data_IF_707195523490
#
_entry.id   IF_707195523490
#
_cell.length_a   1.000
_cell.length_b   1.000
_cell.length_c   1.000
_cell.angle_alpha   90.00
_cell.angle_beta   90.00
_cell.angle_gamma   90.00
#
_symmetry.space_group_name_H-M   'P 1'
#
loop_
_entity.id
_entity.type
_entity.pdbx_description
1 polymer ?
#
# COMPACT_ATOMS: atom_id res chain seq x y z
N UNK A 1 -25.52 30.00 0.47
CA UNK A 1 -25.05 29.19 0.76
C UNK A 1 -23.77 28.34 1.15
N UNK A 2 -23.39 29.22 2.22
CA UNK A 2 -21.94 28.50 2.55
C UNK A 2 -22.52 27.00 3.03
N UNK A 3 -22.18 26.17 2.28
CA UNK A 3 -22.58 24.87 2.99
C UNK A 3 -20.59 24.42 3.90
N UNK A 4 -21.00 24.44 4.75
CA UNK A 4 -20.30 24.11 6.71
C UNK A 4 -20.35 22.53 6.20
N UNK A 5 -19.83 22.03 5.69
CA UNK A 5 -19.57 20.59 5.84
C UNK A 5 -18.69 20.34 6.89
N UNK A 6 -19.98 19.84 8.40
CA UNK A 6 -19.16 19.39 9.20
C UNK A 6 -19.53 18.39 9.51
N UNK A 7 -18.18 17.08 9.14
CA UNK A 7 -18.48 15.94 9.97
C UNK A 7 -18.11 15.82 10.74
N UNK A 8 -18.35 15.70 12.10
CA UNK A 8 -18.35 15.26 13.26
C UNK A 8 -17.67 13.75 13.08
N UNK A 9 -16.66 13.45 13.88
CA UNK A 9 -16.22 11.66 14.47
C UNK A 9 -16.16 11.77 16.05
N UNK A 10 -16.90 10.96 16.12
CA UNK A 10 -16.93 10.62 17.63
C UNK A 10 -15.92 9.27 17.84
N UNK A 11 -14.94 9.38 18.49
CA UNK A 11 -14.37 7.98 18.64
C UNK A 11 -14.31 7.53 19.67
N UNK A 12 -14.68 6.03 19.91
CA UNK A 12 -14.65 5.11 20.84
C UNK A 12 -14.82 5.03 22.10
N UNK A 13 -13.71 6.45 22.60
CA UNK A 13 -13.12 5.69 24.08
C UNK A 13 -14.68 6.45 25.19
N UNK A 14 -15.65 6.16 25.06
CA UNK A 14 -17.26 6.41 25.19
C UNK A 14 -18.10 5.61 24.68
N UNK A 15 -18.58 5.31 25.79
CA UNK A 15 -19.55 4.34 26.27
C UNK A 15 -20.44 2.70 26.60
N UNK A 16 -19.15 2.10 27.30
CA UNK A 16 -19.05 1.04 27.98
C UNK A 16 -19.78 1.50 28.92
N UNK A 17 -20.15 2.50 29.59
CA UNK A 17 -21.23 2.07 30.72
C UNK A 17 -22.33 3.47 30.41
N UNK A 18 -23.09 3.14 31.13
CA UNK A 18 -24.87 4.47 31.16
C UNK A 18 -24.30 5.92 31.22
N UNK A 19 -23.49 6.10 32.13
CA UNK A 19 -23.08 7.86 32.06
C UNK A 19 -22.29 8.31 30.65
N UNK A 20 -21.63 7.42 30.21
CA UNK A 20 -20.73 7.60 28.79
C UNK A 20 -21.58 7.30 28.04
N UNK A 21 -22.62 6.69 27.82
CA UNK A 21 -23.76 6.57 26.66
C UNK A 21 -24.41 7.83 26.57
N UNK A 22 -24.63 8.36 28.00
CA UNK A 22 -26.20 9.25 27.75
C UNK A 22 -25.28 11.17 27.68
N UNK A 23 -23.75 10.99 27.71
CA UNK A 23 -22.57 11.77 27.09
C UNK A 23 -22.59 12.08 25.33
N UNK A 24 -22.49 10.83 25.13
CA UNK A 24 -22.33 10.63 23.42
C UNK A 24 -23.85 11.15 23.04
N UNK A 25 -24.64 10.38 23.31
CA UNK A 25 -26.67 10.61 22.76
C UNK A 25 -26.49 12.25 23.12
N UNK A 26 -26.06 12.68 24.16
CA UNK A 26 -25.97 14.41 24.05
C UNK A 26 -25.12 15.10 22.93
N UNK A 27 -23.99 14.20 22.75
CA UNK A 27 -23.37 15.09 22.13
C UNK A 27 -23.75 15.07 20.93
N UNK A 28 -24.34 14.30 20.05
CA UNK A 28 -24.86 13.49 19.02
C UNK A 28 -26.01 14.96 18.66
N UNK A 29 -27.30 15.08 19.39
CA UNK A 29 -27.78 16.03 19.34
C UNK A 29 -27.76 17.46 19.09
N UNK A 30 -26.07 18.01 19.92
CA UNK A 30 -25.69 19.27 19.47
C UNK A 30 -24.84 18.86 18.27
N UNK A 31 -25.02 17.96 17.67
CA UNK A 31 -23.91 18.03 16.44
C UNK A 31 -25.42 18.16 15.27
N UNK A 32 -26.19 17.59 15.71
CA UNK A 32 -27.62 17.95 14.61
C UNK A 32 -27.64 19.36 14.79
N UNK A 33 -28.38 20.25 16.29
CA UNK A 33 -28.53 21.36 16.14
C UNK A 33 -27.54 22.35 15.43
N UNK A 34 -26.19 21.86 15.34
CA UNK A 34 -24.79 22.24 14.97
C UNK A 34 -25.11 22.70 12.81
N UNK A 35 -25.92 21.89 12.78
CA UNK A 35 -26.22 21.28 11.20
C UNK A 35 -25.26 20.92 10.40
N UNK A 36 -24.83 19.61 11.04
CA UNK A 36 -24.15 18.32 10.54
C UNK A 36 -25.43 17.62 9.42
N UNK A 37 -25.42 17.12 7.94
CA UNK A 37 -25.77 16.85 6.91
C UNK A 37 -26.01 15.21 7.31
N UNK A 38 -24.86 14.75 8.11
CA UNK A 38 -24.59 13.62 8.46
C UNK A 38 -23.78 12.82 9.53
N UNK A 39 -23.44 12.00 10.03
CA UNK A 39 -22.95 11.43 11.03
C UNK A 39 -22.23 10.45 10.85
N UNK A 40 -20.52 10.29 11.05
CA UNK A 40 -19.75 9.32 11.36
C UNK A 40 -20.02 8.54 12.36
N UNK A 41 -20.57 7.29 13.06
CA UNK A 41 -20.75 6.33 14.18
C UNK A 41 -19.19 5.39 13.82
N UNK A 42 -18.16 5.43 14.23
CA UNK A 42 -17.13 5.04 14.30
C UNK A 42 -17.08 3.53 15.70
N UNK A 43 -16.90 2.42 15.72
CA UNK A 43 -16.54 1.28 17.16
C UNK A 43 -17.62 1.80 17.68
N UNK A 44 -18.60 2.29 17.96
CA UNK A 44 -19.83 2.64 18.93
C UNK A 44 -20.19 1.03 19.03
N UNK A 45 -20.33 0.62 20.66
CA UNK A 45 -21.06 -0.73 20.61
C UNK A 45 -22.55 -0.47 20.17
N UNK A 46 -23.25 -1.82 19.26
CA UNK A 46 -24.29 -1.56 18.24
C UNK A 46 -25.80 -1.46 18.53
N UNK A 47 -25.77 -1.64 19.89
CA UNK A 47 -27.06 -1.61 20.62
C UNK A 47 -26.87 0.32 20.86
N UNK A 48 -25.94 0.66 21.32
CA UNK A 48 -26.10 2.13 21.17
C UNK A 48 -25.94 2.71 20.15
N UNK A 49 -25.25 2.11 18.70
CA UNK A 49 -25.51 2.94 17.44
C UNK A 49 -26.65 2.89 16.91
N UNK A 50 -27.67 1.74 17.32
CA UNK A 50 -28.91 1.81 17.01
C UNK A 50 -30.08 3.10 17.86
N UNK A 51 -29.70 3.22 18.90
CA UNK A 51 -30.45 3.96 19.90
C UNK A 51 -30.04 5.61 19.35
N UNK A 52 -28.65 5.79 18.92
CA UNK A 52 -28.47 7.34 18.59
C UNK A 52 -28.84 7.28 17.10
N UNK A 53 -28.88 6.34 15.94
CA UNK A 53 -29.63 6.30 14.90
C UNK A 53 -30.97 6.94 14.68
N UNK A 54 -32.01 5.96 15.88
CA UNK A 54 -33.35 6.51 15.90
C UNK A 54 -33.28 7.48 16.38
N UNK A 55 -32.68 8.24 17.33
CA UNK A 55 -32.69 9.02 18.38
C UNK A 55 -32.28 10.68 17.21
N UNK A 56 -32.17 10.78 16.16
CA UNK A 56 -31.81 11.91 15.39
C UNK A 56 -32.17 11.82 13.91
N UNK A 57 -32.74 13.17 13.30
CA UNK A 57 -32.84 13.31 12.18
C UNK A 57 -32.22 13.03 11.30
N UNK A 58 -30.73 13.17 11.19
CA UNK A 58 -29.85 12.86 10.08
C UNK A 58 -29.25 11.37 9.57
N UNK A 59 -28.66 11.35 8.58
CA UNK A 59 -28.38 9.79 8.54
C UNK A 59 -27.23 9.44 8.97
N UNK A 60 -26.96 8.54 9.59
CA UNK A 60 -25.62 7.46 10.63
C UNK A 60 -25.04 7.20 10.01
N UNK A 61 -23.77 6.86 9.71
CA UNK A 61 -22.84 5.98 8.72
C UNK A 61 -21.75 4.94 9.69
N UNK A 62 -22.27 4.18 9.94
CA UNK A 62 -21.47 2.92 10.65
C UNK A 62 -19.79 2.71 9.83
N UNK A 63 -18.94 2.75 10.64
CA UNK A 63 -18.22 1.85 11.13
C UNK A 63 -17.59 1.32 11.90
N UNK A 64 -17.57 -0.27 12.10
CA UNK A 64 -17.86 -0.97 13.12
C UNK A 64 -18.79 -0.62 14.30
N UNK A 65 -19.79 -0.47 14.01
CA UNK A 65 -21.04 -0.16 14.71
C UNK A 65 -22.28 -1.31 14.31
N UNK A 66 -22.22 -1.97 13.96
CA UNK A 66 -23.53 -3.15 13.78
C UNK A 66 -23.86 -2.32 12.18
N UNK A 67 -25.44 -3.20 12.09
CA UNK A 67 -25.77 -3.00 11.00
C UNK A 67 -27.31 -2.25 11.02
N UNK A 68 -27.21 -1.32 11.84
CA UNK A 68 -28.34 -0.50 12.12
C UNK A 68 -28.29 1.15 12.13
N UNK A 69 -27.12 1.37 11.43
CA UNK A 69 -26.50 2.75 10.82
C UNK A 69 -27.27 2.73 9.33
N UNK A 70 -27.67 4.20 9.09
CA UNK A 70 -28.48 4.36 7.43
C UNK A 70 -27.68 3.77 6.74
N UNK A 71 -26.21 3.92 6.51
CA UNK A 71 -24.93 3.53 5.21
C UNK A 71 -24.04 3.13 6.26
N UNK A 72 -23.41 2.42 5.74
CA UNK A 72 -21.99 1.85 6.38
C UNK A 72 -20.61 2.28 5.47
N UNK A 73 -19.29 2.43 6.11
CA UNK A 73 -18.09 2.69 5.22
C UNK A 73 -17.42 1.71 5.79
N UNK A 74 -16.09 1.47 4.94
CA UNK A 74 -14.84 0.81 5.48
C UNK A 74 -13.97 1.92 4.42
N UNK A 75 -13.05 2.02 5.19
CA UNK A 75 -11.21 2.11 4.68
C UNK A 75 -11.06 0.89 3.68
N UNK A 76 -10.83 1.66 2.17
CA UNK A 76 -10.79 1.01 0.74
C UNK A 76 -9.14 0.14 0.61
N UNK A 77 -8.41 0.18 1.48
CA UNK A 77 -7.34 -0.58 1.64
C UNK A 77 -7.84 -1.87 2.97
N UNK A 78 -8.21 -1.83 3.20
CA UNK A 78 -9.13 -2.91 4.07
C UNK A 78 -10.26 -3.79 3.37
N UNK A 79 -10.92 -2.88 2.19
CA UNK A 79 -12.20 -3.36 1.75
C UNK A 79 -11.44 -4.29 1.04
N UNK A 80 -10.42 -3.78 -0.14
CA UNK A 80 -9.84 -4.40 -1.29
C UNK A 80 -8.57 -5.39 -1.19
N UNK A 81 -8.52 -5.80 0.67
CA UNK A 81 -7.18 -6.69 0.70
C UNK A 81 -5.83 -6.55 0.84
N UNK A 82 -5.83 -4.93 0.83
CA UNK A 82 -4.55 -4.35 0.50
C UNK A 82 -3.62 -3.93 1.57
N UNK A 83 -4.11 -4.02 2.72
CA UNK A 83 -3.57 -3.71 4.34
C UNK A 83 -3.07 -4.75 4.80
N UNK A 84 -2.26 -5.01 5.69
CA UNK A 84 -1.09 -6.66 6.14
C UNK A 84 -2.29 -6.82 7.11
N UNK A 85 -3.16 -6.20 7.61
CA UNK A 85 -4.02 -6.45 9.15
C UNK A 85 -5.49 -5.69 8.77
N UNK A 86 -6.75 -6.05 9.06
CA UNK A 86 -8.15 -5.70 8.96
C UNK A 86 -8.25 -5.48 10.13
N UNK A 87 -9.03 -4.59 10.47
CA UNK A 87 -9.56 -4.34 12.38
C UNK A 87 -10.27 -4.98 12.27
N UNK A 88 -11.14 -5.50 13.42
CA UNK A 88 -11.42 -6.66 14.12
C UNK A 88 -13.16 -6.47 12.89
N UNK A 89 -13.55 -5.47 12.81
CA UNK A 89 -14.66 -5.18 12.45
C UNK A 89 -14.86 -4.79 10.92
N UNK A 90 -13.65 -4.94 10.27
CA UNK A 90 -13.74 -4.75 8.89
C UNK A 90 -13.66 -6.23 8.13
N UNK A 91 -14.05 -6.11 6.98
CA UNK A 91 -13.88 -7.20 5.88
C UNK A 91 -13.49 -6.79 4.89
N UNK A 92 -12.34 -7.87 4.70
CA UNK A 92 -11.65 -7.83 2.80
C UNK A 92 -12.57 -8.65 1.86
N UNK A 93 -12.92 -7.63 0.42
CA UNK A 93 -13.94 -8.16 -0.44
C UNK A 93 -12.67 -8.65 -1.37
N UNK A 94 -11.56 -8.85 -1.24
CA UNK A 94 -10.89 -8.77 -2.21
C UNK A 94 -9.41 -9.02 -1.68
N UNK A 95 -8.50 -9.70 -2.54
CA UNK A 95 -6.92 -9.57 -2.18
C UNK A 95 -6.08 -9.05 -3.70
N UNK A 96 -6.08 -7.76 -3.26
CA UNK A 96 -4.93 -6.51 -4.13
C UNK A 96 -3.70 -7.30 -3.52
N UNK A 97 -3.47 -7.26 -2.58
CA UNK A 97 -2.11 -7.90 -1.97
C UNK A 97 -1.41 -8.86 -2.45
N UNK A 98 -2.29 -10.08 -2.55
CA UNK A 98 -1.58 -11.18 -3.61
C UNK A 98 -1.40 -10.75 -4.57
N UNK A 99 -2.99 -10.49 -5.53
CA UNK A 99 -2.32 -10.14 -6.71
C UNK A 99 -1.62 -9.35 -7.22
N UNK A 100 -0.77 -8.21 -6.37
CA UNK A 100 0.24 -7.42 -6.34
C UNK A 100 1.65 -8.36 -6.60
N UNK A 101 1.49 -9.34 -5.20
CA UNK A 101 2.78 -9.94 -5.18
C UNK A 101 3.17 -11.00 -6.41
N UNK A 102 1.74 -11.92 -6.48
CA UNK A 102 1.81 -12.39 -8.28
C UNK A 102 2.34 -11.72 -9.12
N UNK A 103 1.48 -10.41 -9.55
CA UNK A 103 2.67 -9.84 -10.82
C UNK A 103 4.12 -9.45 -10.79
N UNK A 104 4.53 -9.19 -9.40
CA UNK A 104 5.77 -8.83 -9.29
C UNK A 104 6.39 -10.10 -9.34
N UNK A 105 6.63 -10.71 -8.62
CA UNK A 105 6.91 -12.71 -8.66
C UNK A 105 6.92 -12.91 -10.27
N UNK A 106 5.59 -12.92 -10.70
CA UNK A 106 5.61 -13.04 -12.77
C UNK A 106 6.55 -12.18 -13.33
N UNK A 107 6.54 -11.00 -13.28
CA UNK A 107 7.68 -10.14 -13.40
C UNK A 107 9.30 -10.34 -13.14
N UNK A 108 9.90 -10.87 -12.32
CA UNK A 108 10.85 -11.34 -11.81
C UNK A 108 10.92 -12.10 -12.16
N UNK A 109 10.60 -13.25 -12.44
CA UNK A 109 10.56 -14.85 -13.01
C UNK A 109 10.79 -14.48 -14.60
N UNK A 110 9.98 -13.52 -14.93
CA UNK A 110 10.01 -13.57 -16.51
C UNK A 110 11.14 -12.62 -16.92
N UNK A 111 11.63 -11.90 -16.00
CA UNK A 111 13.58 -11.01 -16.36
C UNK A 111 14.28 -12.16 -16.39
N UNK A 112 14.30 -12.54 -15.10
CA UNK A 112 15.14 -13.81 -14.64
C UNK A 112 15.49 -14.80 -15.52
N UNK A 113 14.62 -15.37 -15.96
CA UNK A 113 14.30 -16.46 -17.34
C UNK A 113 14.61 -15.88 -18.80
N UNK A 114 15.09 -14.51 -18.68
CA UNK A 114 14.95 -13.87 -20.05
C UNK A 114 13.93 -13.95 -20.93
N UNK A 115 12.65 -14.00 -20.53
CA UNK A 115 11.60 -14.02 -21.03
C UNK A 115 11.18 -12.62 -21.71
N UNK A 116 11.11 -11.96 -20.61
CA UNK A 116 10.69 -10.26 -20.67
C UNK A 116 12.15 -9.54 -20.40
N UNK A 117 12.17 -8.47 -21.70
CA UNK A 117 11.33 -7.83 -22.62
C UNK A 117 11.64 -9.34 -23.97
N UNK A 118 10.65 -9.81 -24.48
CA UNK A 118 11.05 -10.15 -25.54
C UNK A 118 10.71 -9.19 -26.84
N UNK A 119 10.90 -9.61 -28.24
CA UNK A 119 11.28 -8.89 -29.02
C UNK A 119 9.94 -7.91 -29.21
N UNK A 120 8.29 -8.56 -29.09
CA UNK A 120 7.24 -7.82 -29.11
C UNK A 120 7.41 -6.55 -28.48
N UNK A 121 8.49 -6.21 -26.54
CA UNK A 121 8.36 -5.11 -26.07
C UNK A 121 9.72 -4.50 -26.49
N UNK A 122 10.10 -4.73 -27.87
CA UNK A 122 11.35 -3.82 -27.96
C UNK A 122 11.25 -3.03 -29.64
N UNK A 123 11.98 -2.23 -29.80
CA UNK A 123 12.16 -1.21 -30.66
C UNK A 123 13.31 -1.15 -31.30
N UNK A 124 13.55 -1.76 -32.63
CA UNK A 124 14.78 -1.63 -33.46
C UNK A 124 14.51 -0.29 -34.66
N UNK A 125 15.95 0.39 -34.21
CA UNK A 125 15.71 1.06 -35.41
C UNK A 125 17.45 1.24 -36.50
N UNK A 126 17.24 1.14 -37.85
CA UNK A 126 18.49 0.85 -38.15
C UNK A 126 19.40 2.06 -38.50
N UNK A 127 20.89 1.54 -38.26
CA UNK A 127 21.74 2.49 -38.38
C UNK A 127 22.40 3.07 -36.76
N UNK A 128 21.34 2.43 -36.40
CA UNK A 128 22.05 2.80 -34.74
C UNK A 128 22.70 2.64 -34.14
N UNK A 129 23.42 1.14 -34.70
CA UNK A 129 24.01 0.17 -33.82
C UNK A 129 25.59 0.32 -33.80
N UNK A 130 26.16 1.54 -34.62
CA UNK A 130 27.13 1.74 -34.66
C UNK A 130 28.05 3.38 -34.33
N UNK A 131 26.70 3.42 -33.28
CA UNK A 131 26.74 4.49 -32.74
C UNK A 131 28.26 5.11 -31.85
N UNK A 132 29.27 6.12 -32.11
CA UNK A 132 30.13 6.04 -31.13
C UNK A 132 29.62 6.54 -29.89
N UNK A 133 29.72 5.86 -29.17
CA UNK A 133 29.30 6.26 -27.50
C UNK A 133 30.42 7.11 -27.01
N UNK A 134 30.39 8.00 -26.05
CA UNK A 134 31.53 8.82 -25.65
C UNK A 134 31.47 7.87 -24.12
N UNK A 135 33.14 7.47 -24.49
CA UNK A 135 33.49 6.70 -23.09
C UNK A 135 33.77 6.97 -22.09
N UNK A 136 33.08 8.27 -21.69
CA UNK A 136 33.77 9.24 -20.41
C UNK A 136 32.96 8.91 -19.40
N UNK A 137 31.70 8.54 -19.56
CA UNK A 137 30.28 8.49 -18.38
C UNK A 137 30.88 7.05 -17.65
N UNK A 138 30.84 5.94 -17.82
CA UNK A 138 30.89 4.77 -17.32
C UNK A 138 31.98 4.67 -16.37
N UNK A 139 32.64 5.71 -16.28
CA UNK A 139 34.27 5.78 -15.13
C UNK A 139 33.85 5.86 -13.92
N UNK A 140 33.26 7.50 -13.57
CA UNK A 140 32.99 8.02 -12.85
C UNK A 140 31.82 8.12 -11.90
N UNK A 141 30.14 6.96 -12.26
CA UNK A 141 29.87 6.90 -11.07
C UNK A 141 29.24 5.36 -10.33
N UNK A 142 29.54 4.62 -11.33
CA UNK A 142 29.43 3.43 -10.87
C UNK A 142 30.56 2.59 -9.57
N UNK A 143 32.01 3.21 -9.97
CA UNK A 143 32.52 2.74 -8.81
C UNK A 143 31.91 3.53 -7.54
N UNK A 144 31.42 4.66 -7.14
CA UNK A 144 30.78 5.37 -6.12
C UNK A 144 29.41 4.38 -5.39
N UNK A 145 28.26 4.00 -6.33
CA UNK A 145 27.34 3.24 -6.00
C UNK A 145 27.81 1.82 -5.88
N UNK A 146 28.63 1.18 -6.15
CA UNK A 146 28.95 -0.28 -5.70
C UNK A 146 29.91 -0.53 -4.43
N UNK A 147 30.28 0.88 -4.06
CA UNK A 147 31.31 0.88 -2.68
C UNK A 147 29.98 0.97 -1.34
N UNK A 148 28.90 1.39 -1.41
CA UNK A 148 28.07 1.54 -0.74
C UNK A 148 27.82 0.39 0.32
N UNK A 149 27.64 0.43 1.52
CA UNK A 149 27.58 -0.66 2.17
C UNK A 149 26.01 -1.33 1.85
N UNK A 150 25.00 -0.28 1.66
CA UNK A 150 23.56 -0.96 1.49
C UNK A 150 23.87 -1.91 -0.12
N UNK A 151 24.60 -1.96 -0.50
CA UNK A 151 24.85 -2.98 -1.66
C UNK A 151 25.66 -4.41 -1.50
N UNK A 152 26.31 -4.73 -0.59
CA UNK A 152 26.74 -5.71 -0.17
C UNK A 152 25.87 -6.41 0.05
N UNK A 153 25.71 -8.08 -0.47
CA UNK A 153 25.07 -9.22 -0.09
C UNK A 153 25.43 -10.06 1.10
N UNK A 154 24.01 -10.23 1.44
CA UNK A 154 24.50 -10.82 2.85
C UNK A 154 24.27 -12.24 3.93
N UNK A 155 23.33 -12.57 2.39
CA UNK A 155 22.84 -13.75 2.32
C UNK A 155 23.40 -15.28 2.83
N UNK A 156 23.20 -16.30 3.81
CA UNK A 156 24.34 -17.03 4.18
C UNK A 156 24.01 -18.27 3.61
N UNK A 157 23.51 -18.08 2.09
CA UNK A 157 23.62 -19.25 0.96
C UNK A 157 24.72 -19.03 -0.08
N UNK A 158 25.34 -17.77 -0.29
CA UNK A 158 25.63 -17.14 -1.21
C UNK A 158 27.17 -18.42 -1.60
N UNK A 159 26.81 -19.12 -3.18
CA UNK A 159 27.86 -19.57 -3.88
C UNK A 159 29.61 -19.39 -3.38
N UNK A 160 29.89 -20.41 -3.40
CA UNK A 160 31.49 -19.81 -2.79
C UNK A 160 32.27 -18.86 -3.94
N UNK A 161 32.53 -18.12 -3.57
CA UNK A 161 32.99 -17.07 -4.77
C UNK A 161 32.12 -15.88 -5.34
N UNK A 162 31.17 -15.32 -4.74
CA UNK A 162 30.47 -14.49 -4.59
C UNK A 162 30.83 -12.93 -3.18
N UNK A 163 32.15 -12.62 -3.88
CA UNK A 163 32.72 -11.95 -3.14
C UNK A 163 32.23 -10.51 -3.44
N UNK A 164 31.79 -9.91 -4.36
CA UNK A 164 31.25 -8.47 -5.27
C UNK A 164 29.85 -8.77 -6.02
N UNK A 165 29.49 -8.02 -5.94
CA UNK A 165 28.57 -7.42 -7.15
C UNK A 165 29.45 -6.70 -8.27
N UNK A 166 29.83 -7.56 -9.25
CA UNK A 166 30.94 -6.84 -10.45
C UNK A 166 32.08 -7.32 -9.83
N UNK A 167 32.38 -8.61 -10.46
CA UNK A 167 33.86 -9.25 -10.51
C UNK A 167 34.19 -9.46 -12.26
N UNK A 168 34.29 -8.11 -12.28
CA UNK A 168 35.15 -8.03 -13.56
C UNK A 168 35.05 -9.15 -15.09
N UNK A 169 34.29 -8.63 -15.69
CA UNK A 169 35.04 -8.87 -17.25
C UNK A 169 34.57 -7.88 -18.31
N UNK A 170 35.53 -7.17 -18.76
CA UNK A 170 35.55 -5.49 -19.34
C UNK A 170 34.73 -5.69 -20.36
N UNK A 171 34.14 -6.81 -20.68
CA UNK A 171 33.21 -6.89 -21.96
C UNK A 171 31.69 -7.43 -21.10
N UNK A 172 31.30 -7.72 -19.92
CA UNK A 172 30.07 -8.55 -19.40
C UNK A 172 30.38 -8.00 -17.81
N UNK A 173 29.56 -6.35 -17.56
CA UNK A 173 28.76 -6.93 -16.38
C UNK A 173 27.85 -7.99 -16.88
N UNK A 174 27.56 -9.29 -16.34
CA UNK A 174 26.94 -10.43 -16.53
C UNK A 174 25.34 -9.62 -16.59
N UNK A 175 24.60 -9.29 -17.67
CA UNK A 175 23.52 -8.94 -18.25
C UNK A 175 22.40 -9.32 -16.95
N UNK A 176 22.78 -10.74 -16.52
CA UNK A 176 22.08 -11.40 -15.69
C UNK A 176 22.03 -10.96 -14.41
N UNK A 177 23.27 -10.68 -14.06
CA UNK A 177 23.54 -10.04 -12.10
C UNK A 177 23.06 -8.80 -12.51
N UNK A 178 22.79 -7.25 -13.66
CA UNK A 178 21.75 -6.35 -13.10
C UNK A 178 20.51 -6.67 -13.54
N UNK A 179 20.12 -7.18 -13.91
CA UNK A 179 18.87 -8.10 -14.29
C UNK A 179 18.00 -8.42 -12.74
N UNK A 180 18.90 -9.04 -11.79
CA UNK A 180 18.57 -9.54 -10.56
C UNK A 180 18.52 -8.45 -9.08
N UNK A 181 19.08 -7.30 -9.42
CA UNK A 181 19.20 -6.02 -8.93
C UNK A 181 18.07 -5.68 -8.79
N UNK A 182 16.92 -5.49 -10.24
CA UNK A 182 16.30 -4.26 -10.09
C UNK A 182 15.07 -5.29 -9.50
N UNK A 183 14.82 -6.74 -10.11
CA UNK A 183 13.85 -7.60 -9.91
C UNK A 183 14.17 -7.26 -8.12
N UNK A 184 14.97 -7.85 -7.39
CA UNK A 184 14.93 -7.53 -5.87
C UNK A 184 14.32 -6.41 -5.76
N UNK A 185 15.29 -5.23 -5.53
CA UNK A 185 14.33 -3.88 -5.06
C UNK A 185 12.90 -4.05 -5.62
N UNK A 186 12.40 -4.48 -6.14
CA UNK A 186 10.92 -4.76 -6.03
C UNK A 186 10.49 -5.64 -5.60
N UNK A 187 10.78 -6.69 -5.60
CA UNK A 187 10.45 -7.61 -4.40
C UNK A 187 10.66 -7.26 -2.63
N UNK A 188 11.74 -6.41 -2.37
CA UNK A 188 12.13 -5.99 -1.10
C UNK A 188 10.83 -4.87 -0.69
N UNK A 189 10.07 -4.65 -1.46
CA UNK A 189 8.75 -3.37 -1.07
C UNK A 189 7.76 -4.79 -0.17
N UNK A 190 8.12 -5.74 -0.09
CA UNK A 190 7.62 -6.42 0.19
C UNK A 190 7.48 -6.05 2.18
N UNK A 191 7.71 -5.20 2.52
CA UNK A 191 8.22 -4.92 3.81
C UNK A 191 7.62 -3.23 3.98
N UNK A 192 5.98 -3.06 3.35
CA UNK A 192 5.54 -1.77 3.59
C UNK A 192 3.91 -2.36 3.74
#
# INVERSE_FOLDING_TARGET
MHHRYLSARIPVLAGHDAESARRIVKRFEQHEDAVAFSLVLEHVPANLAAAVTEAIDIPTIGIGTGPDCDGQVLVVDELIGLSEGTAPFSKAFGDVRGEMADAIDGYVDAVEGDEFPAEEHSHYEDGLDDIPLVTGWTELRFRHALNEPKFRCEHPRAPAGCERFGSRDARGVSRHCGKSLISRLQSEHEAF
#
